data_IF_392669452819
#
_entry.id   IF_392669452819
#
_cell.length_a   1.000
_cell.length_b   1.000
_cell.length_c   1.000
_cell.angle_alpha   90.00
_cell.angle_beta   90.00
_cell.angle_gamma   90.00
#
_symmetry.space_group_name_H-M   'P 1'
#
loop_
_entity.id
_entity.type
_entity.pdbx_description
1 polymer ?
#
# COMPACT_ATOMS: atom_id res chain seq x y z
N UNK A 1 -12.61 -53.27 9.36
CA UNK A 1 -12.43 -51.90 10.68
C UNK A 1 -14.18 -51.49 11.11
N UNK A 2 -14.12 -51.13 11.85
CA UNK A 2 -15.69 -51.17 12.65
C UNK A 2 -16.12 -49.40 11.90
N UNK A 3 -17.38 -49.61 11.82
CA UNK A 3 -18.00 -48.60 10.89
C UNK A 3 -17.74 -47.26 11.73
N UNK A 4 -17.97 -46.99 12.82
CA UNK A 4 -17.95 -45.75 13.39
C UNK A 4 -16.57 -44.99 13.41
N UNK A 5 -15.17 -45.93 13.34
CA UNK A 5 -13.78 -45.61 12.90
C UNK A 5 -13.89 -45.63 11.50
N UNK A 6 -14.47 -46.14 10.27
CA UNK A 6 -14.29 -45.63 8.95
C UNK A 6 -15.29 -44.26 8.79
N UNK A 7 -16.40 -43.96 9.74
CA UNK A 7 -17.15 -42.53 9.98
C UNK A 7 -16.19 -41.82 10.11
N UNK A 8 -15.54 -41.14 11.44
CA UNK A 8 -14.75 -40.94 12.10
C UNK A 8 -13.37 -40.28 11.08
N UNK A 9 -13.06 -41.53 10.42
CA UNK A 9 -11.79 -41.34 9.20
C UNK A 9 -12.07 -40.57 7.65
N UNK A 10 -13.13 -40.55 8.00
CA UNK A 10 -13.74 -39.67 6.69
C UNK A 10 -13.94 -38.71 6.88
N UNK A 11 -14.46 -37.92 8.31
CA UNK A 11 -14.66 -36.16 8.38
C UNK A 11 -13.15 -36.12 9.10
N UNK A 12 -12.92 -36.61 10.00
CA UNK A 12 -11.57 -35.81 10.23
C UNK A 12 -10.83 -35.09 9.64
N UNK A 13 -10.70 -35.25 7.99
CA UNK A 13 -9.21 -34.31 7.34
C UNK A 13 -10.02 -33.39 6.67
N UNK A 14 -11.25 -32.81 7.36
CA UNK A 14 -12.07 -31.02 6.66
C UNK A 14 -11.09 -30.41 7.29
N UNK A 15 -10.29 -30.21 8.62
CA UNK A 15 -9.83 -29.20 9.01
C UNK A 15 -8.26 -28.86 8.20
N UNK A 16 -7.63 -29.85 8.24
CA UNK A 16 -6.48 -30.15 7.31
C UNK A 16 -6.14 -29.55 6.11
N UNK A 17 -7.41 -30.15 5.06
CA UNK A 17 -7.68 -29.64 4.11
C UNK A 17 -7.60 -27.88 3.51
N UNK A 18 -8.36 -27.35 4.77
CA UNK A 18 -8.78 -25.92 5.26
C UNK A 18 -7.25 -25.43 5.42
N UNK A 19 -6.73 -26.05 5.92
CA UNK A 19 -5.01 -25.58 6.41
C UNK A 19 -4.38 -25.73 5.36
N UNK A 20 -4.05 -26.87 4.48
CA UNK A 20 -3.28 -26.76 3.55
C UNK A 20 -3.66 -25.81 2.42
N UNK A 21 -5.19 -25.50 2.37
CA UNK A 21 -5.36 -24.52 1.58
C UNK A 21 -5.14 -23.02 1.55
N UNK A 22 -5.25 -22.88 3.18
CA UNK A 22 -4.86 -21.38 3.61
C UNK A 22 -3.22 -21.59 3.52
N UNK A 23 -2.62 -21.98 3.89
CA UNK A 23 -1.20 -22.40 3.55
C UNK A 23 -0.21 -22.00 1.92
N UNK A 24 -1.05 -22.82 1.66
CA UNK A 24 -1.05 -22.84 0.23
C UNK A 24 -0.82 -21.32 -1.08
N UNK A 25 -1.32 -20.69 -0.44
CA UNK A 25 -1.23 -19.17 -0.95
C UNK A 25 -1.44 -17.99 0.36
N UNK A 26 -0.69 -18.64 1.25
CA UNK A 26 -0.57 -17.51 2.66
C UNK A 26 -0.33 -16.25 2.19
N UNK A 27 -1.06 -14.90 2.70
CA UNK A 27 -0.92 -13.68 2.53
C UNK A 27 0.61 -13.55 3.45
N UNK A 28 1.55 -12.44 2.59
CA UNK A 28 3.09 -12.58 2.96
C UNK A 28 2.94 -10.98 3.82
N UNK A 29 1.99 -10.20 3.80
CA UNK A 29 1.77 -8.84 4.58
C UNK A 29 1.99 -9.02 5.79
N UNK A 30 3.40 -8.59 6.29
CA UNK A 30 3.92 -7.87 7.47
C UNK A 30 3.37 -6.91 8.35
N UNK A 31 3.00 -6.70 9.19
CA UNK A 31 2.49 -5.52 9.99
C UNK A 31 2.72 -5.86 11.56
N UNK A 32 3.06 -4.25 11.96
CA UNK A 32 3.42 -4.42 13.63
C UNK A 32 1.82 -4.76 14.25
N UNK A 33 0.73 -4.01 14.08
CA UNK A 33 -0.80 -4.60 14.30
C UNK A 33 -0.86 -6.12 14.76
N UNK A 34 -1.59 -5.89 16.06
CA UNK A 34 -1.19 -8.03 16.04
C UNK A 34 -3.13 -7.96 15.25
N UNK A 35 -3.89 -7.40 15.27
CA UNK A 35 -4.94 -7.75 14.81
C UNK A 35 -4.84 -7.56 12.69
N UNK A 36 -3.40 -7.69 12.53
CA UNK A 36 -3.74 -7.41 10.90
C UNK A 36 -3.68 -9.11 10.66
N UNK A 37 -2.77 -9.72 11.38
CA UNK A 37 -2.70 -11.58 10.87
C UNK A 37 -3.97 -12.01 11.33
N UNK A 38 -5.50 -11.29 11.78
CA UNK A 38 -6.47 -12.18 11.50
C UNK A 38 -6.99 -11.48 10.38
N UNK A 39 -6.91 -10.36 10.16
CA UNK A 39 -7.87 -9.84 9.24
C UNK A 39 -7.04 -10.34 8.01
N UNK A 40 -5.73 -10.73 7.66
CA UNK A 40 -4.89 -11.13 6.12
C UNK A 40 -5.78 -12.53 6.33
N UNK A 41 -5.93 -12.94 7.40
CA UNK A 41 -6.02 -14.46 7.20
C UNK A 41 -7.48 -14.88 6.96
N UNK A 42 -8.24 -13.85 7.71
CA UNK A 42 -10.00 -13.75 7.23
C UNK A 42 -10.16 -13.58 5.38
N UNK A 43 -9.49 -12.58 4.88
CA UNK A 43 -9.64 -12.69 3.42
C UNK A 43 -9.13 -13.79 2.59
N UNK A 44 -8.18 -14.42 3.51
CA UNK A 44 -7.18 -15.75 2.87
C UNK A 44 -9.11 -16.67 2.95
N UNK A 45 -9.01 -16.76 3.93
CA UNK A 45 -10.44 -18.04 4.05
C UNK A 45 -11.11 -17.35 3.57
N UNK A 46 -12.07 -16.23 3.40
CA UNK A 46 -13.06 -16.09 2.49
C UNK A 46 -12.75 -16.33 0.56
N UNK A 47 -11.18 -16.08 0.36
CA UNK A 47 -11.16 -16.28 -1.05
C UNK A 47 -11.34 -17.74 -1.42
N UNK A 48 -10.51 -18.97 -0.29
CA UNK A 48 -10.38 -20.17 -0.18
C UNK A 48 -12.57 -20.84 -0.37
N UNK A 49 -13.25 -19.93 0.70
CA UNK A 49 -14.61 -20.43 0.84
C UNK A 49 -15.34 -19.93 -0.62
N UNK A 50 -14.97 -18.96 -1.48
CA UNK A 50 -15.43 -18.73 -2.63
C UNK A 50 -15.24 -19.35 -3.73
N UNK A 51 -13.55 -20.35 -3.67
CA UNK A 51 -13.13 -21.06 -4.53
C UNK A 51 -13.81 -22.55 -4.18
N UNK A 52 -14.27 -22.97 -3.04
CA UNK A 52 -15.02 -24.14 -2.86
C UNK A 52 -16.55 -24.02 -3.14
N UNK A 53 -17.22 -23.23 -3.18
CA UNK A 53 -18.64 -22.74 -4.03
C UNK A 53 -18.61 -22.23 -5.32
N UNK A 54 -17.51 -21.88 -6.06
CA UNK A 54 -17.22 -21.99 -7.25
C UNK A 54 -17.34 -23.35 -8.13
N UNK A 55 -16.17 -24.23 -7.05
CA UNK A 55 -16.47 -25.16 -7.55
C UNK A 55 -17.81 -26.67 -7.84
N UNK A 56 -18.39 -26.14 -6.25
CA UNK A 56 -19.55 -26.98 -6.45
C UNK A 56 -20.58 -26.48 -6.99
N UNK A 57 -20.28 -25.15 -7.62
CA UNK A 57 -21.78 -24.75 -8.90
C UNK A 57 -21.21 -24.90 -10.21
N UNK A 58 -19.40 -25.13 -10.37
CA UNK A 58 -19.30 -25.94 -11.94
C UNK A 58 -18.50 -26.84 -11.87
N UNK A 59 -19.48 -28.04 -11.29
CA UNK A 59 -18.53 -29.33 -10.86
C UNK A 59 -18.60 -30.11 -12.65
N UNK A 60 -19.43 -29.68 -13.22
CA UNK A 60 -19.59 -30.66 -14.33
C UNK A 60 -19.30 -29.65 -15.36
N UNK A 61 -19.01 -28.72 -15.69
CA UNK A 61 -18.29 -27.75 -16.57
C UNK A 61 -16.89 -27.56 -16.58
N UNK A 62 -16.51 -27.39 -17.90
CA UNK A 62 -14.69 -27.55 -18.36
C UNK A 62 -14.42 -26.13 -17.50
N UNK A 63 -15.13 -25.66 -17.31
CA UNK A 63 -15.17 -23.62 -16.38
C UNK A 63 -14.65 -23.87 -15.24
N UNK A 64 -14.66 -24.88 -14.51
CA UNK A 64 -14.16 -25.08 -12.73
C UNK A 64 -12.94 -24.80 -12.99
N UNK A 65 -12.34 -23.72 -12.38
CA UNK A 65 -10.81 -23.12 -12.39
C UNK A 65 -10.14 -23.57 -10.78
N UNK A 66 -8.55 -23.82 -11.12
CA UNK A 66 -8.08 -24.21 -10.34
C UNK A 66 -8.35 -23.54 -9.30
N UNK A 67 -7.56 -23.31 -7.85
CA UNK A 67 -7.28 -22.37 -6.92
C UNK A 67 -6.32 -21.19 -7.40
N UNK A 68 -5.40 -21.20 -7.72
CA UNK A 68 -4.68 -20.49 -8.77
C UNK A 68 -5.63 -19.46 -9.72
N UNK A 69 -5.93 -19.86 -10.52
CA UNK A 69 -6.79 -19.10 -11.36
C UNK A 69 -7.75 -18.52 -11.61
N UNK A 70 -8.79 -19.11 -9.93
CA UNK A 70 -9.78 -18.53 -9.47
C UNK A 70 -9.05 -17.18 -8.92
N UNK A 71 -8.29 -17.82 -8.29
CA UNK A 71 -7.56 -16.17 -7.02
C UNK A 71 -6.99 -14.94 -8.22
N UNK A 72 -6.17 -15.57 -9.60
CA UNK A 72 -5.82 -14.69 -10.91
C UNK A 72 -7.10 -13.72 -11.08
N UNK A 73 -8.26 -14.18 -11.09
CA UNK A 73 -9.40 -13.90 -11.87
C UNK A 73 -10.13 -12.64 -11.09
N UNK A 74 -10.51 -13.34 -9.62
CA UNK A 74 -11.07 -12.27 -8.80
C UNK A 74 -10.39 -11.20 -8.65
N UNK A 75 -8.99 -11.66 -8.81
CA UNK A 75 -7.88 -10.17 -8.43
C UNK A 75 -7.87 -9.12 -9.67
N UNK A 76 -7.95 -9.62 -10.83
CA UNK A 76 -8.41 -8.77 -12.33
C UNK A 76 -9.79 -8.23 -12.24
N UNK A 77 -10.56 -9.15 -11.83
CA UNK A 77 -11.68 -8.13 -11.43
C UNK A 77 -11.96 -7.26 -10.48
N UNK A 78 -11.03 -7.38 -9.61
CA UNK A 78 -10.84 -6.30 -8.60
C UNK A 78 -10.24 -4.61 -9.12
N UNK A 79 -9.21 -5.44 -9.61
CA UNK A 79 -7.87 -4.01 -10.28
C UNK A 79 -9.31 -3.66 -11.26
N UNK A 80 -9.60 -4.06 -12.22
CA UNK A 80 -10.44 -3.33 -12.79
C UNK A 80 -11.49 -2.42 -12.61
N UNK A 81 -12.15 -3.22 -11.39
CA UNK A 81 -13.56 -2.45 -10.74
C UNK A 81 -12.74 -1.47 -10.00
N UNK A 82 -11.25 -1.41 -9.20
CA UNK A 82 -10.68 -0.49 -8.53
C UNK A 82 -10.27 1.19 -9.36
N UNK A 83 -10.59 1.11 -10.86
CA UNK A 83 -10.34 2.28 -11.44
C UNK A 83 -11.01 3.47 -11.16
N UNK A 84 -11.90 3.29 -10.61
CA UNK A 84 -12.55 4.74 -9.99
C UNK A 84 -12.20 5.34 -9.14
N UNK A 85 -11.20 4.72 -8.00
CA UNK A 85 -10.92 5.11 -6.90
C UNK A 85 -9.79 6.37 -7.45
N UNK A 86 -9.71 7.14 -7.92
CA UNK A 86 -8.98 8.41 -8.03
C UNK A 86 -8.40 8.58 -6.14
N UNK A 87 -7.41 7.93 -5.86
CA UNK A 87 -6.86 8.66 -4.63
C UNK A 87 -6.53 10.24 -4.96
N UNK A 88 -7.09 11.01 -4.81
CA UNK A 88 -6.85 12.11 -4.84
C UNK A 88 -5.57 12.55 -3.86
N UNK A 89 -4.71 12.49 -4.37
CA UNK A 89 -3.60 13.14 -3.20
C UNK A 89 -4.21 14.54 -2.67
N UNK A 90 -4.26 14.62 -1.34
CA UNK A 90 -4.50 15.87 -1.00
C UNK A 90 -3.60 17.51 -1.67
N UNK A 91 -4.76 18.32 -1.59
CA UNK A 91 -3.90 19.47 -2.31
C UNK A 91 -2.90 19.51 -1.67
N UNK A 92 -1.80 19.97 -2.76
CA UNK A 92 -0.73 20.51 -2.14
C UNK A 92 -1.41 21.97 -1.68
N UNK A 93 -0.41 21.80 -0.36
CA UNK A 93 -0.49 23.11 0.18
C UNK A 93 0.30 23.98 -0.60
N UNK A 94 -0.34 25.18 -1.14
CA UNK A 94 0.13 26.17 -2.03
C UNK A 94 0.47 27.11 -0.86
N UNK A 95 1.86 27.52 -0.41
CA UNK A 95 2.26 28.44 0.47
C UNK A 95 1.64 29.53 0.45
N UNK A 96 1.38 30.57 1.26
CA UNK A 96 0.34 31.69 1.27
C UNK A 96 0.84 32.49 0.45
N UNK A 97 0.44 33.48 -0.17
CA UNK A 97 0.74 34.75 -1.04
C UNK A 97 1.95 35.45 -0.79
N UNK A 98 2.05 35.60 0.85
CA UNK A 98 2.82 36.24 2.07
C UNK A 98 4.33 35.63 1.72
N UNK A 99 4.80 34.25 1.03
CA UNK A 99 5.89 33.76 0.58
C UNK A 99 6.44 34.21 -0.31
N UNK A 100 5.51 35.13 -1.38
CA UNK A 100 6.06 35.12 -2.87
C UNK A 100 7.02 36.25 -3.00
N UNK A 101 6.77 37.12 -2.10
CA UNK A 101 7.81 38.37 -2.73
C UNK A 101 8.76 38.48 -1.47
N UNK A 102 10.27 38.21 -1.71
CA UNK A 102 11.24 38.44 -1.10
C UNK A 102 12.02 39.41 -2.94
N UNK A 103 12.24 40.24 -2.92
CA UNK A 103 12.94 41.13 -3.87
C UNK A 103 13.84 39.90 -4.70
N UNK A 104 13.26 39.59 -5.77
CA UNK A 104 13.64 38.96 -6.79
C UNK A 104 14.74 38.12 -6.78
N UNK A 105 14.44 36.96 -5.34
CA UNK A 105 15.21 35.83 -4.63
C UNK A 105 13.83 34.78 -5.01
N UNK A 106 14.55 33.29 -5.38
CA UNK A 106 13.51 31.98 -5.66
C UNK A 106 14.52 30.83 -5.43
N UNK A 107 14.02 29.73 -5.12
CA UNK A 107 14.56 28.77 -4.83
C UNK A 107 14.61 27.76 -5.75
N UNK A 108 15.83 27.14 -6.55
CA UNK A 108 15.59 26.16 -7.41
C UNK A 108 16.10 24.95 -6.66
N UNK A 109 15.98 23.72 -7.05
CA UNK A 109 16.77 22.55 -7.00
C UNK A 109 17.75 22.19 -7.33
N UNK A 110 18.84 21.92 -6.43
CA UNK A 110 20.21 21.26 -6.36
C UNK A 110 20.56 19.97 -5.86
N UNK A 111 22.25 19.57 -6.02
CA UNK A 111 22.70 18.58 -5.72
C UNK A 111 22.36 18.65 -3.87
N UNK A 112 22.50 17.96 -3.16
CA UNK A 112 22.44 17.39 -1.39
C UNK A 112 23.30 18.44 -0.97
N UNK A 113 23.48 19.42 -0.22
CA UNK A 113 23.99 20.15 0.79
C UNK A 113 23.67 20.32 2.15
N UNK A 114 23.93 21.19 3.07
CA UNK A 114 23.79 21.81 4.12
C UNK A 114 22.39 23.30 3.63
N UNK A 115 21.60 23.57 4.92
CA UNK A 115 21.00 24.67 4.73
C UNK A 115 21.44 25.69 5.39
N UNK A 116 21.59 27.01 4.86
CA UNK A 116 22.54 28.05 5.95
C UNK A 116 22.81 28.09 7.14
N UNK A 117 21.08 28.43 7.15
CA UNK A 117 19.70 28.47 8.80
C UNK A 117 19.72 27.62 9.53
N UNK A 118 19.21 26.40 9.36
CA UNK A 118 19.54 25.41 10.08
C UNK A 118 20.31 24.00 10.29
N UNK A 119 21.10 24.10 9.23
CA UNK A 119 22.33 23.20 8.98
C UNK A 119 21.93 21.85 8.66
N UNK A 120 20.56 21.52 8.54
CA UNK A 120 20.34 20.50 8.05
C UNK A 120 20.61 19.89 6.61
N UNK A 121 20.31 19.02 6.09
CA UNK A 121 20.22 18.91 4.65
C UNK A 121 19.24 19.14 3.88
N UNK A 122 19.50 19.67 2.94
CA UNK A 122 18.94 20.70 1.75
C UNK A 122 19.02 20.54 0.54
N UNK A 123 18.26 20.06 -0.43
CA UNK A 123 18.45 20.34 -1.71
C UNK A 123 17.88 21.47 -2.57
N UNK A 124 17.92 22.58 -1.92
CA UNK A 124 16.75 23.77 -2.58
C UNK A 124 18.32 24.87 -2.71
N UNK A 125 18.10 26.21 -2.83
CA UNK A 125 19.12 26.78 -3.29
C UNK A 125 18.46 28.33 -3.66
N UNK A 126 19.33 29.47 -3.15
CA UNK A 126 18.68 30.61 -4.01
C UNK A 126 19.45 30.87 -5.27
N UNK A 127 18.71 30.92 -6.24
CA UNK A 127 19.89 31.20 -7.14
C UNK A 127 20.35 32.29 -7.26
N UNK A 128 20.08 33.67 -6.65
CA UNK A 128 20.24 35.12 -6.71
C UNK A 128 21.72 35.00 -5.45
N UNK A 129 21.34 34.65 -4.30
CA UNK A 129 22.20 34.10 -3.38
C UNK A 129 23.51 32.76 -3.64
N UNK A 130 23.37 32.22 -3.80
CA UNK A 130 23.64 30.65 -4.26
C UNK A 130 23.34 29.97 -2.67
N UNK A 131 23.30 30.70 -1.76
CA UNK A 131 22.79 30.16 -0.30
C UNK A 131 21.78 29.08 -0.86
N UNK A 132 22.07 28.45 0.31
CA UNK A 132 21.25 26.73 0.18
C UNK A 132 20.28 26.64 1.37
N UNK A 133 18.81 26.94 0.99
CA UNK A 133 18.03 27.29 1.83
C UNK A 133 16.66 26.73 1.85
N UNK A 134 16.03 25.57 2.81
CA UNK A 134 14.92 25.13 2.86
C UNK A 134 13.46 26.21 2.36
N UNK A 135 12.58 25.81 2.13
CA UNK A 135 11.39 26.91 1.64
C UNK A 135 11.13 27.34 3.15
N UNK A 136 10.59 26.81 4.38
CA UNK A 136 10.69 27.37 5.30
C UNK A 136 11.91 28.46 6.20
N UNK A 137 13.24 28.26 5.69
CA UNK A 137 14.17 29.36 6.05
C UNK A 137 14.66 30.08 4.66
N UNK A 138 14.01 29.60 4.07
CA UNK A 138 13.95 30.91 2.58
C UNK A 138 13.77 32.80 3.47
N UNK A 139 12.57 32.71 3.88
CA UNK A 139 11.64 33.99 4.55
C UNK A 139 12.78 34.67 5.49
N UNK A 140 13.40 33.63 6.52
CA UNK A 140 13.99 34.11 7.82
C UNK A 140 15.81 34.11 7.25
N UNK A 141 16.01 34.15 6.24
CA UNK A 141 17.36 34.38 5.51
C UNK A 141 17.35 35.44 5.02
N UNK A 142 15.84 35.90 4.34
CA UNK A 142 16.06 36.98 3.02
C UNK A 142 15.50 38.36 3.73
N UNK A 143 14.88 37.99 5.04
CA UNK A 143 13.85 39.22 5.66
C UNK A 143 14.88 40.27 6.85
N UNK A 144 16.23 39.56 6.75
CA UNK A 144 17.46 40.39 7.41
C UNK A 144 18.33 41.03 6.60
N UNK A 145 18.10 41.64 5.63
CA UNK A 145 19.27 42.19 4.40
C UNK A 145 18.49 43.41 3.77
N UNK A 146 17.99 44.40 4.48
CA UNK A 146 17.77 45.92 4.41
C UNK A 146 19.27 46.24 5.52
N UNK A 147 20.00 46.68 4.68
CA UNK A 147 20.96 47.59 4.99
C UNK A 147 20.60 48.26 3.66
#
# INVERSE_FOLDING_TARGET
MPEIVRRYNTSMGGVDILDKLLSSYRPRLRSKKWWWNLFSNALNLAVVAAWRLHRELHQESSTALSHLDFRRDITTHLLRAKSRLTIRTGRRAHPPEALRITQGHYLEPISQGRCRVCKKNCRLHCVECRERLHRKCFPLYHRVSTN
#
